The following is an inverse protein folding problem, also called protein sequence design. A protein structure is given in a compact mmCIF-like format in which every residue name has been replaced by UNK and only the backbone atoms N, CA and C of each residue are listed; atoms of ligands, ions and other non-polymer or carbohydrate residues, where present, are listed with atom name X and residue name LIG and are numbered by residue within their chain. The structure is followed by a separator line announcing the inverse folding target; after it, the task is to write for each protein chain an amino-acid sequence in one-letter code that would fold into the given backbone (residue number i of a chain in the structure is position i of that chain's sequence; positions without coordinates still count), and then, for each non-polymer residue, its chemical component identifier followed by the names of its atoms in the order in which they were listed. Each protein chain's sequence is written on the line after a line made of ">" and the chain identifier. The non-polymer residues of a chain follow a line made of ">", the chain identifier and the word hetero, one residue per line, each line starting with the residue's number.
data_IF_382849204527
#
_entry.id   IF_382849204527
#
_cell.length_a   1.000
_cell.length_b   1.000
_cell.length_c   1.000
_cell.angle_alpha   90.00
_cell.angle_beta   90.00
_cell.angle_gamma   90.00
#
_symmetry.space_group_name_H-M   'P 1'
#
loop_
_entity.id
_entity.type
_entity.pdbx_description
1 polymer ?
#
# COMPACT_ATOMS: atom_id res chain seq x y z
N UNK A 1 55.18 -22.06 -48.34
CA UNK A 1 54.49 -20.83 -47.71
C UNK A 1 52.73 -21.57 -47.73
N UNK A 2 52.90 -22.61 -46.44
CA UNK A 2 51.50 -23.11 -46.11
C UNK A 2 50.41 -22.47 -45.71
N UNK A 3 49.38 -21.64 -46.71
CA UNK A 3 48.56 -21.12 -46.39
C UNK A 3 47.45 -21.82 -45.15
N UNK A 4 47.58 -21.19 -43.96
CA UNK A 4 46.65 -21.93 -43.29
C UNK A 4 45.21 -22.52 -43.59
N UNK A 5 44.96 -23.50 -43.67
CA UNK A 5 43.71 -24.10 -44.26
C UNK A 5 42.26 -23.30 -43.96
N UNK A 6 41.57 -22.58 -44.92
CA UNK A 6 40.55 -21.95 -45.06
C UNK A 6 39.68 -23.07 -43.78
N UNK A 7 38.98 -24.05 -43.42
CA UNK A 7 38.60 -24.43 -42.19
C UNK A 7 39.05 -24.41 -41.33
N UNK A 8 40.22 -24.15 -40.63
CA UNK A 8 40.76 -23.25 -39.54
C UNK A 8 39.87 -22.26 -39.41
N UNK A 9 39.95 -21.23 -40.00
CA UNK A 9 39.49 -20.16 -40.05
C UNK A 9 37.82 -20.24 -39.53
N UNK A 10 37.37 -20.90 -41.05
CA UNK A 10 35.64 -21.59 -40.68
C UNK A 10 35.46 -22.10 -39.60
N UNK A 11 35.81 -23.00 -39.11
CA UNK A 11 36.16 -23.42 -36.96
C UNK A 11 36.07 -22.74 -36.32
N UNK A 12 37.08 -21.72 -35.97
CA UNK A 12 37.36 -20.32 -35.55
C UNK A 12 35.79 -19.45 -35.69
N UNK A 13 35.50 -18.94 -36.77
CA UNK A 13 34.01 -18.17 -36.67
C UNK A 13 32.75 -19.00 -35.89
N UNK A 14 32.75 -20.29 -36.79
CA UNK A 14 31.47 -20.88 -35.89
C UNK A 14 31.88 -21.15 -34.53
N UNK A 15 32.87 -21.33 -33.82
CA UNK A 15 33.10 -21.30 -32.27
C UNK A 15 32.66 -19.72 -31.51
N UNK A 16 33.41 -18.76 -32.34
CA UNK A 16 32.72 -17.47 -32.36
C UNK A 16 31.52 -17.40 -31.85
N UNK A 17 30.95 -17.62 -33.05
CA UNK A 17 29.07 -18.00 -33.20
C UNK A 17 28.64 -18.25 -32.42
N UNK A 18 29.18 -19.70 -32.05
CA UNK A 18 28.39 -20.40 -30.61
C UNK A 18 28.49 -19.66 -29.47
N UNK A 19 29.63 -19.07 -28.74
CA UNK A 19 30.49 -18.58 -27.92
C UNK A 19 29.34 -17.20 -27.81
N UNK A 20 29.18 -16.53 -28.62
CA UNK A 20 28.21 -15.54 -28.84
C UNK A 20 27.04 -15.25 -28.46
N UNK A 21 26.16 -16.58 -29.38
CA UNK A 21 25.30 -16.91 -29.08
C UNK A 21 24.51 -17.60 -27.61
N UNK A 22 25.53 -18.38 -26.77
CA UNK A 22 25.69 -18.54 -25.40
C UNK A 22 25.68 -17.85 -24.69
N UNK A 23 26.10 -16.79 -24.89
CA UNK A 23 26.59 -15.29 -23.46
C UNK A 23 25.39 -14.36 -24.00
N UNK A 24 24.62 -14.77 -25.34
CA UNK A 24 23.51 -13.83 -25.12
C UNK A 24 22.21 -14.71 -24.82
N UNK A 25 22.12 -15.72 -24.69
CA UNK A 25 21.24 -16.79 -23.55
C UNK A 25 21.18 -16.09 -22.73
N UNK A 26 22.19 -16.63 -21.76
CA UNK A 26 22.65 -16.78 -20.41
C UNK A 26 21.96 -15.01 -20.31
N UNK A 27 22.68 -13.98 -20.77
CA UNK A 27 22.65 -12.35 -20.66
C UNK A 27 20.13 -12.36 -20.91
N UNK A 28 20.19 -12.91 -21.83
CA UNK A 28 18.73 -12.95 -22.07
C UNK A 28 17.95 -13.29 -20.59
N UNK A 29 18.78 -14.76 -20.25
CA UNK A 29 17.76 -14.61 -18.91
C UNK A 29 17.87 -14.50 -17.82
N UNK A 30 19.46 -13.60 -17.10
CA UNK A 30 19.35 -13.20 -16.51
C UNK A 30 18.71 -12.07 -16.75
N UNK A 31 18.42 -11.19 -17.53
CA UNK A 31 17.69 -9.88 -17.85
C UNK A 31 16.22 -10.21 -17.43
N UNK A 32 15.45 -11.02 -17.92
CA UNK A 32 13.96 -11.59 -17.78
C UNK A 32 14.24 -11.46 -15.80
N UNK A 33 14.98 -12.83 -15.60
CA UNK A 33 15.03 -12.27 -13.64
C UNK A 33 15.14 -11.39 -13.05
N UNK A 34 15.91 -10.59 -13.62
CA UNK A 34 15.89 -9.14 -12.75
C UNK A 34 15.03 -8.24 -13.18
N UNK A 35 14.62 -8.06 -14.26
CA UNK A 35 13.25 -7.59 -14.22
C UNK A 35 12.15 -7.76 -13.42
N UNK A 36 12.17 -9.27 -13.48
CA UNK A 36 11.06 -9.84 -12.72
C UNK A 36 10.84 -9.25 -11.13
N UNK A 37 11.84 -9.69 -10.61
CA UNK A 37 12.70 -8.70 -9.40
C UNK A 37 12.72 -7.49 -9.19
N UNK A 38 13.16 -6.85 -10.23
CA UNK A 38 12.62 -5.12 -9.88
C UNK A 38 11.33 -5.02 -10.31
N UNK A 39 10.50 -5.57 -10.74
CA UNK A 39 8.56 -5.34 -10.62
C UNK A 39 8.70 -5.75 -9.17
N UNK A 40 8.81 -6.88 -8.61
CA UNK A 40 8.23 -7.37 -7.44
C UNK A 40 8.81 -6.19 -6.07
N UNK A 41 10.21 -5.57 -6.48
CA UNK A 41 10.55 -4.71 -5.37
C UNK A 41 9.95 -2.99 -5.72
N UNK A 42 9.60 -2.79 -6.78
CA UNK A 42 8.83 -1.80 -7.02
C UNK A 42 7.33 -1.93 -6.66
N UNK A 43 6.47 -2.75 -6.75
CA UNK A 43 5.48 -3.07 -6.01
C UNK A 43 5.17 -3.00 -4.79
N UNK A 44 5.99 -3.59 -4.13
CA UNK A 44 6.37 -3.94 -2.57
C UNK A 44 6.66 -2.45 -2.04
N UNK A 45 7.43 -1.52 -2.86
CA UNK A 45 7.86 0.16 -2.40
C UNK A 45 6.34 0.94 -2.19
N UNK A 46 5.52 0.40 -3.56
CA UNK A 46 4.47 1.40 -3.66
C UNK A 46 3.01 0.90 -2.34
N UNK A 47 3.21 -0.53 -1.95
CA UNK A 47 2.67 -1.33 -1.10
C UNK A 47 3.17 -0.50 0.38
N UNK A 48 4.46 -0.07 0.40
CA UNK A 48 5.25 0.38 1.46
C UNK A 48 4.77 1.75 1.73
N UNK A 49 4.22 2.64 0.58
CA UNK A 49 4.00 3.94 0.34
C UNK A 49 2.63 4.16 0.67
N UNK A 50 1.88 3.29 0.63
CA UNK A 50 0.68 3.11 0.57
C UNK A 50 0.29 3.08 2.37
N UNK A 51 0.59 2.33 2.98
CA UNK A 51 0.46 1.65 4.45
C UNK A 51 1.19 3.15 5.07
N UNK A 52 2.04 3.61 4.50
CA UNK A 52 2.86 4.92 5.25
C UNK A 52 1.39 6.16 5.06
N UNK A 53 1.03 6.03 3.87
CA UNK A 53 -0.36 7.26 3.83
C UNK A 53 -0.97 6.62 4.84
N UNK A 54 -2.12 5.28 4.44
CA UNK A 54 -2.75 4.52 5.36
C UNK A 54 -2.68 4.97 7.29
N UNK A 55 -1.73 4.44 7.91
CA UNK A 55 -0.86 4.96 8.94
C UNK A 55 -1.51 6.36 9.43
N UNK A 56 -0.78 7.22 8.40
CA UNK A 56 -1.00 8.70 8.68
C UNK A 56 -2.48 9.19 8.54
N UNK A 57 -3.25 8.64 7.75
CA UNK A 57 -4.59 8.90 7.63
C UNK A 57 -5.88 8.74 8.93
N UNK A 58 -5.46 7.63 9.50
CA UNK A 58 -5.85 6.48 10.63
C UNK A 58 -5.52 7.71 11.61
N UNK A 59 -4.17 7.78 11.74
CA UNK A 59 -3.89 9.08 12.93
C UNK A 59 -4.44 10.10 12.70
N UNK A 60 -4.78 11.11 11.44
CA UNK A 60 -5.04 12.25 11.77
C UNK A 60 -6.87 11.99 11.98
N UNK A 61 -7.62 10.82 11.91
CA UNK A 61 -8.84 10.74 12.26
C UNK A 61 -9.10 10.19 13.62
N UNK A 62 -7.91 9.48 14.22
CA UNK A 62 -8.22 9.78 16.00
C UNK A 62 -7.90 10.58 16.41
N UNK A 63 -6.51 11.62 15.92
CA UNK A 63 -6.52 12.99 16.58
C UNK A 63 -7.84 13.96 16.24
N UNK A 64 -8.34 13.81 15.37
CA UNK A 64 -9.75 14.88 15.39
C UNK A 64 -10.60 13.95 15.72
N UNK A 65 -11.14 13.21 16.19
CA UNK A 65 -11.96 12.49 17.07
C UNK A 65 -11.86 12.36 18.30
N UNK A 66 -10.69 12.53 19.08
CA UNK A 66 -9.68 13.09 20.57
C UNK A 66 -10.25 14.50 20.56
N UNK A 67 -9.54 15.26 19.61
CA UNK A 67 -10.45 16.62 19.51
C UNK A 67 -11.17 17.10 19.89
N UNK A 68 -12.56 16.40 19.01
CA UNK A 68 -13.59 16.40 18.91
C UNK A 68 -14.46 16.67 20.89
N UNK A 69 -14.08 15.23 21.10
CA UNK A 69 -14.11 15.09 22.56
C UNK A 69 -14.07 16.04 23.68
N UNK A 70 -12.84 16.94 23.34
CA UNK A 70 -12.41 17.25 24.58
C UNK A 70 -13.15 18.76 24.51
N UNK A 71 -13.36 18.91 22.89
CA UNK A 71 -13.85 20.50 23.14
C UNK A 71 -15.22 20.70 22.91
N UNK A 72 -16.14 19.23 22.95
CA UNK A 72 -17.93 19.48 22.48
C UNK A 72 -18.28 20.45 23.78
N UNK A 73 -17.70 20.39 24.68
CA UNK A 73 -18.95 21.60 25.87
C UNK A 73 -18.46 22.61 25.53
N UNK A 74 -17.33 23.86 25.22
CA UNK A 74 -17.38 24.52 25.15
C UNK A 74 -16.84 25.21 24.14
N UNK A 75 -17.63 24.38 22.78
CA UNK A 75 -17.12 24.97 21.20
C UNK A 75 -18.14 25.80 20.77
N UNK A 76 -18.09 26.67 19.73
CA UNK A 76 -19.03 27.62 19.05
C UNK A 76 -19.67 26.24 17.86
N UNK A 77 -20.64 26.54 17.54
CA UNK A 77 -21.56 25.37 16.30
C UNK A 77 -20.63 25.80 15.38
N UNK A 78 -20.17 26.60 14.78
CA UNK A 78 -19.20 27.04 13.73
C UNK A 78 -17.67 26.47 13.80
N UNK A 79 -17.11 26.43 14.83
CA UNK A 79 -16.22 25.38 15.07
C UNK A 79 -16.34 23.88 15.07
N UNK A 80 -17.54 23.38 15.44
CA UNK A 80 -17.95 21.99 15.62
C UNK A 80 -18.45 21.64 14.06
N UNK A 81 -18.73 22.63 13.18
CA UNK A 81 -18.73 22.23 11.95
C UNK A 81 -17.61 22.13 11.44
N UNK A 82 -16.65 23.12 11.13
CA UNK A 82 -15.17 22.98 11.12
C UNK A 82 -14.65 21.70 10.97
N UNK A 83 -14.66 21.40 12.62
CA UNK A 83 -14.23 19.85 12.65
C UNK A 83 -14.83 19.23 12.05
N UNK A 84 -16.17 18.70 12.16
CA UNK A 84 -16.76 17.58 11.36
C UNK A 84 -16.72 17.57 10.06
N UNK A 85 -16.54 18.37 9.18
CA UNK A 85 -15.86 18.66 7.89
C UNK A 85 -14.65 18.22 7.61
N UNK A 86 -13.71 18.77 8.96
CA UNK A 86 -11.95 17.67 8.25
C UNK A 86 -11.89 16.41 8.74
N UNK A 87 -13.24 16.12 9.85
CA UNK A 87 -13.11 14.49 9.99
C UNK A 87 -14.20 13.64 8.84
N UNK A 88 -14.67 14.18 8.48
CA UNK A 88 -15.38 13.56 7.38
C UNK A 88 -14.01 13.72 6.04
N UNK A 89 -13.63 14.67 5.92
CA UNK A 89 -12.73 14.72 5.11
C UNK A 89 -11.31 13.64 5.25
N UNK A 90 -10.67 13.33 6.12
CA UNK A 90 -10.04 12.57 6.41
C UNK A 90 -10.79 11.31 6.57
N UNK A 91 -11.84 10.82 7.04
CA UNK A 91 -12.82 9.59 6.65
C UNK A 91 -12.75 9.18 5.12
N UNK A 92 -12.83 10.31 3.92
CA UNK A 92 -13.46 10.16 2.92
C UNK A 92 -12.09 9.57 2.21
N UNK A 93 -10.87 10.24 2.57
CA UNK A 93 -9.60 9.96 2.10
C UNK A 93 -8.75 8.72 2.62
N UNK A 94 -9.40 7.67 3.74
CA UNK A 94 -9.20 6.40 3.87
C UNK A 94 -10.26 5.91 2.95
N UNK A 95 -11.32 6.30 2.77
CA UNK A 95 -12.33 5.95 1.85
C UNK A 95 -11.49 5.60 0.29
N UNK A 96 -11.27 6.57 -0.24
CA UNK A 96 -10.26 6.04 -1.26
C UNK A 96 -9.16 5.93 -2.15
N UNK A 97 -9.07 5.22 -0.75
CA UNK A 97 -7.43 4.35 -0.23
C UNK A 97 -7.76 2.75 -0.42
N UNK A 98 -9.13 2.97 -0.60
CA UNK A 98 -9.79 1.26 -0.62
C UNK A 98 -10.25 0.70 -2.37
N UNK A 99 -10.48 -0.43 -2.81
CA UNK A 99 -11.73 -0.74 -4.05
C UNK A 99 -12.94 -0.36 -3.00
N UNK A 100 -13.88 0.09 -4.02
CA UNK A 100 -15.08 -0.14 -3.94
C UNK A 100 -15.73 -1.26 -3.45
N UNK A 101 -15.16 -2.31 -3.82
CA UNK A 101 -15.51 -3.83 -3.36
C UNK A 101 -14.79 -4.47 -1.90
N UNK A 102 -14.23 -3.78 -1.49
CA UNK A 102 -13.06 -3.98 -0.32
C UNK A 102 -13.93 -3.89 0.85
N UNK A 103 -14.48 -5.56 1.66
CA UNK A 103 -15.51 -5.48 2.87
C UNK A 103 -14.57 -5.04 4.01
N UNK A 104 -13.47 -4.81 3.89
CA UNK A 104 -12.37 -3.73 4.98
C UNK A 104 -12.67 -2.24 4.83
N UNK A 105 -13.02 -1.82 4.04
CA UNK A 105 -13.70 -0.64 3.97
C UNK A 105 -14.56 -0.32 4.23
N UNK A 106 -16.01 -1.13 4.41
CA UNK A 106 -16.89 -1.03 5.10
C UNK A 106 -16.96 -1.13 6.49
N UNK A 107 -16.43 -1.94 6.67
CA UNK A 107 -16.28 -2.35 8.05
C UNK A 107 -15.34 -0.48 9.24
N UNK A 108 -14.35 -0.31 8.49
CA UNK A 108 -14.01 1.28 8.85
C UNK A 108 -14.74 2.30 8.61
N UNK A 109 -15.92 2.39 7.56
CA UNK A 109 -16.99 3.20 7.28
C UNK A 109 -18.68 3.15 8.57
N UNK A 110 -18.56 1.87 8.87
CA UNK A 110 -19.20 1.32 9.52
C UNK A 110 -18.98 2.43 11.10
N UNK A 111 -17.29 1.76 12.07
CA UNK A 111 -17.32 1.91 12.76
C UNK A 111 -16.97 3.74 12.81
N UNK A 112 -16.50 3.85 11.89
CA UNK A 112 -16.98 5.64 11.37
C UNK A 112 -17.80 6.59 11.64
N UNK A 113 -18.99 5.75 10.70
CA UNK A 113 -20.41 6.19 11.09
C UNK A 113 -20.61 5.89 12.81
N UNK A 114 -20.65 5.14 13.29
CA UNK A 114 -21.01 4.85 14.28
C UNK A 114 -20.31 5.76 15.36
N UNK A 115 -19.54 6.48 15.37
CA UNK A 115 -18.86 7.37 16.05
C UNK A 115 -19.03 8.82 16.15
N UNK A 116 -19.36 9.15 14.85
CA UNK A 116 -19.80 10.38 14.22
C UNK A 116 -21.63 10.18 14.50
N UNK A 117 -22.28 9.22 14.49
CA UNK A 117 -23.31 9.28 15.47
C UNK A 117 -23.30 9.37 16.84
N UNK A 118 -22.56 8.94 17.78
CA UNK A 118 -22.61 8.99 19.37
C UNK A 118 -22.13 10.52 19.62
N UNK A 119 -21.44 10.90 18.63
CA UNK A 119 -20.79 12.32 18.67
C UNK A 119 -22.27 13.31 18.60
N UNK A 120 -23.03 13.17 17.74
CA UNK A 120 -24.21 13.46 17.10
C UNK A 120 -24.90 13.43 18.17
N UNK A 121 -25.00 12.44 19.39
CA UNK A 121 -26.03 11.89 20.46
C UNK A 121 -25.03 12.30 21.34
N UNK A 122 -24.12 13.29 21.57
CA UNK A 122 -23.33 13.46 22.76
C UNK A 122 -22.88 11.74 23.75
N UNK A 123 -22.76 11.29 23.08
CA UNK A 123 -22.85 10.03 23.73
C UNK A 123 -21.45 9.21 23.55
N UNK A 124 -20.66 9.46 24.62
CA UNK A 124 -19.23 9.17 25.06
C UNK A 124 -18.65 7.86 25.37
N UNK A 125 -19.70 6.98 26.28
CA UNK A 125 -19.33 5.87 26.97
C UNK A 125 -18.78 4.84 26.59
N UNK A 126 -18.97 4.55 24.88
CA UNK A 126 -18.42 3.58 24.06
C UNK A 126 -17.18 3.83 23.53
N UNK A 127 -17.11 5.17 23.40
CA UNK A 127 -16.07 5.85 22.40
C UNK A 127 -14.49 5.09 22.78
N UNK A 128 -13.72 4.77 23.35
CA UNK A 128 -12.53 4.36 22.98
C UNK A 128 -12.97 2.87 22.91
N UNK A 129 -13.82 2.40 23.03
CA UNK A 129 -13.94 1.04 22.98
C UNK A 129 -13.96 1.13 21.09
N UNK A 130 -15.05 1.60 19.74
CA UNK A 130 -14.92 1.50 18.78
C UNK A 130 -13.18 2.40 18.32
N UNK A 131 -12.85 3.48 19.06
CA UNK A 131 -11.72 3.36 18.66
C UNK A 131 -10.97 3.04 18.63
N UNK A 132 -10.71 1.60 19.87
CA UNK A 132 -9.82 0.43 19.82
C UNK A 132 -10.16 -0.75 19.15
N UNK A 133 -11.61 -0.51 18.38
CA UNK A 133 -11.80 -1.19 17.16
C UNK A 133 -11.49 -1.20 15.95
N UNK A 134 -11.07 0.28 15.84
CA UNK A 134 -10.28 0.89 14.11
C UNK A 134 -9.24 0.47 14.18
N UNK A 135 -8.26 0.99 15.14
CA UNK A 135 -6.89 0.51 15.60
C UNK A 135 -6.79 -1.02 15.33
N UNK A 136 -7.53 -2.26 16.25
CA UNK A 136 -7.26 -3.35 15.79
C UNK A 136 -7.60 -3.95 14.31
N UNK A 137 -8.68 -3.33 13.69
CA UNK A 137 -8.50 -3.09 12.44
C UNK A 137 -7.34 -2.77 11.06
N UNK A 138 -7.09 -1.75 11.89
CA UNK A 138 -6.20 -0.96 10.92
C UNK A 138 -4.61 -1.84 11.04
N UNK A 139 -4.72 -2.35 12.27
CA UNK A 139 -3.48 -3.01 12.52
C UNK A 139 -3.84 -4.46 11.77
N UNK A 140 -4.63 -4.68 11.51
CA UNK A 140 -4.52 -6.21 10.83
C UNK A 140 -5.20 -6.17 9.23
N UNK A 141 -5.16 -4.95 8.74
CA UNK A 141 -4.92 -4.26 7.40
C UNK A 141 -3.27 -4.46 7.28
N UNK A 142 -2.91 -3.44 8.00
CA UNK A 142 -1.51 -3.30 8.18
C UNK A 142 -0.40 -4.46 8.07
N UNK A 143 -0.59 -5.39 8.33
CA UNK A 143 -0.28 -6.55 9.02
C UNK A 143 -0.14 -7.59 7.76
N UNK A 144 -1.29 -7.86 6.88
CA UNK A 144 -1.52 -8.62 6.02
C UNK A 144 -0.89 -7.21 4.69
N UNK A 145 -0.92 -6.18 4.58
CA UNK A 145 -0.37 -5.46 4.00
C UNK A 145 1.53 -5.89 3.76
N UNK A 146 1.88 -5.51 4.99
CA UNK A 146 3.64 -6.05 5.38
C UNK A 146 3.77 -7.43 5.22
N UNK A 147 3.01 -8.42 5.47
CA UNK A 147 3.39 -9.78 4.91
C UNK A 147 3.77 -9.75 3.41
N UNK A 148 1.96 -9.02 2.56
CA UNK A 148 3.07 -9.22 0.85
C UNK A 148 3.95 -8.41 0.68
N UNK A 149 4.91 -7.29 1.53
CA UNK A 149 5.45 -6.89 1.42
C UNK A 149 7.30 -7.77 1.44
N UNK A 150 6.73 -8.13 2.25
CA UNK A 150 7.97 -9.32 2.45
C UNK A 150 8.11 -10.29 1.84
N UNK A 151 6.93 -11.07 1.00
CA UNK A 151 6.89 -12.17 0.46
C UNK A 151 7.25 -11.80 -1.11
N UNK A 152 7.54 -10.29 -1.19
CA UNK A 152 7.42 -9.93 -2.29
C UNK A 152 6.65 -9.96 -3.01
N UNK A 153 5.45 -10.47 -2.79
CA UNK A 153 3.59 -10.58 -3.78
C UNK A 153 3.82 -9.58 -4.74
N UNK A 154 3.17 -10.04 -5.78
CA UNK A 154 3.22 -9.46 -7.43
C UNK A 154 1.38 -9.03 -7.33
N UNK A 155 0.79 -9.48 -6.43
CA UNK A 155 -0.76 -9.05 -6.71
C UNK A 155 -0.93 -7.47 -6.71
N UNK A 156 -1.92 -7.09 -7.52
CA UNK A 156 -2.20 -5.47 -7.29
C UNK A 156 -2.03 -4.96 -6.47
N UNK A 157 -1.38 -4.48 -5.74
CA UNK A 157 -2.10 -3.58 -4.43
C UNK A 157 -3.64 -2.96 -4.18
N UNK A 158 -3.61 -2.46 -3.28
CA UNK A 158 -5.45 -2.56 -2.60
C UNK A 158 -5.42 -0.94 -3.36
N UNK A 159 -5.29 -0.69 -4.34
CA UNK A 159 -5.94 0.74 -4.95
C UNK A 159 -7.04 0.83 -5.58
#
# INVERSE_FOLDING_TARGET
>A
MEIPSSKLIDFGNLAVGIGTFTLALVLGIISILSTRKSRKIHIADKRQEWVSTFRKQISQVLSLQQHYTLIISDCTVEELDLLLKELNLAQNEIRFMFDSNDTRRDKLEELFAEISNDFKNKQTENFAKKQYQIINLTDSIISQQRKKIVDLDNSEPII
#
